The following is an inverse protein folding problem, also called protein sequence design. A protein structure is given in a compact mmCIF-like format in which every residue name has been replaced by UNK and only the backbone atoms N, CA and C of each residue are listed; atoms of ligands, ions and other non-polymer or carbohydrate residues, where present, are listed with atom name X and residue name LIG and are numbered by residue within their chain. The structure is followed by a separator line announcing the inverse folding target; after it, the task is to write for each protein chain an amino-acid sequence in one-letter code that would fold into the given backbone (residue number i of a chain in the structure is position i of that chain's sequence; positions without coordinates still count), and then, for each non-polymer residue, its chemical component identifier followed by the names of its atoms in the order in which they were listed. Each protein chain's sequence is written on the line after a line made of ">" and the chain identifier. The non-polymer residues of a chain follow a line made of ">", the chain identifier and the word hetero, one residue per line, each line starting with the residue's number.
data_IF_633435225414
#
_entry.id   IF_633435225414
#
_cell.length_a   1.000
_cell.length_b   1.000
_cell.length_c   1.000
_cell.angle_alpha   90.00
_cell.angle_beta   90.00
_cell.angle_gamma   90.00
#
_symmetry.space_group_name_H-M   'P 1'
#
loop_
_entity.id
_entity.type
_entity.pdbx_description
1 polymer ?
#
# COMPACT_ATOMS: atom_id res chain seq x y z
N UNK A 1 -2.70 -28.27 -10.69
CA UNK A 1 -2.97 -27.95 -11.64
C UNK A 1 -2.63 -26.06 -11.24
N UNK A 2 -1.48 -26.01 -11.10
CA UNK A 2 -1.05 -24.62 -10.61
C UNK A 2 -0.40 -23.72 -11.26
N UNK A 3 0.20 -24.08 -12.48
CA UNK A 3 1.27 -23.34 -13.29
C UNK A 3 0.23 -22.38 -14.04
N UNK A 4 -1.41 -21.82 -14.23
CA UNK A 4 -1.91 -20.38 -14.60
C UNK A 4 -1.71 -19.48 -14.23
N UNK A 5 -1.48 -18.89 -12.58
CA UNK A 5 -1.66 -17.86 -12.25
C UNK A 5 -0.25 -17.23 -11.99
N UNK A 6 0.57 -17.62 -12.13
CA UNK A 6 2.28 -17.29 -11.98
C UNK A 6 2.73 -16.57 -12.86
N UNK A 7 1.84 -16.69 -14.11
CA UNK A 7 2.50 -15.79 -15.00
C UNK A 7 1.99 -14.31 -15.32
N UNK A 8 1.05 -14.19 -14.56
CA UNK A 8 0.07 -12.81 -14.42
C UNK A 8 0.87 -11.78 -13.61
N UNK A 9 1.90 -12.34 -12.60
CA UNK A 9 2.44 -11.37 -12.00
C UNK A 9 3.72 -10.82 -12.77
N UNK A 10 4.41 -12.26 -14.02
CA UNK A 10 5.90 -11.83 -14.73
C UNK A 10 5.39 -10.41 -14.89
N UNK A 11 4.38 -10.15 -15.90
CA UNK A 11 3.86 -8.34 -16.52
C UNK A 11 3.32 -7.19 -15.68
N UNK A 12 3.39 -7.45 -14.81
CA UNK A 12 3.04 -6.92 -13.39
C UNK A 12 4.21 -5.25 -12.96
N UNK A 13 4.47 -4.23 -13.75
CA UNK A 13 5.31 -3.60 -13.30
C UNK A 13 4.38 -2.93 -11.92
N UNK A 14 4.75 -3.18 -10.90
CA UNK A 14 4.64 -2.95 -9.28
C UNK A 14 5.75 -1.65 -8.98
N UNK A 15 5.19 -0.83 -8.77
CA UNK A 15 6.10 0.30 -8.24
C UNK A 15 7.40 0.05 -7.60
N UNK A 16 7.80 -1.76 -6.79
CA UNK A 16 8.62 -1.87 -6.40
C UNK A 16 9.42 -3.17 -6.21
N UNK A 17 10.47 -3.13 -5.84
CA UNK A 17 11.11 -4.32 -6.67
C UNK A 17 10.85 -5.90 -5.89
N UNK A 18 11.04 -6.76 -6.85
CA UNK A 18 10.30 -8.25 -6.63
C UNK A 18 10.42 -8.93 -5.23
N UNK A 19 12.02 -8.67 -4.30
CA UNK A 19 11.81 -8.97 -3.22
C UNK A 19 11.41 -8.23 -2.30
N UNK A 20 11.16 -7.30 -2.05
CA UNK A 20 10.60 -6.15 -1.44
C UNK A 20 9.07 -6.63 -1.40
N UNK A 21 8.39 -6.95 -2.67
CA UNK A 21 6.84 -7.44 -2.44
C UNK A 21 6.77 -8.74 -2.21
N UNK A 22 7.63 -9.33 -1.88
CA UNK A 22 7.26 -10.84 -0.74
C UNK A 22 7.61 -10.39 0.19
N UNK A 23 8.80 -9.99 0.34
CA UNK A 23 8.95 -9.65 2.12
C UNK A 23 7.69 -8.69 2.81
N UNK A 24 6.88 -7.80 1.87
CA UNK A 24 5.76 -7.08 2.63
C UNK A 24 4.34 -8.22 2.48
N UNK A 25 4.54 -9.31 1.33
CA UNK A 25 3.51 -10.08 1.45
C UNK A 25 3.82 -11.01 2.87
N UNK A 26 5.07 -11.27 3.14
CA UNK A 26 5.08 -12.13 4.60
C UNK A 26 5.09 -11.56 6.07
N UNK A 27 4.96 -10.39 5.82
CA UNK A 27 5.29 -9.07 7.14
C UNK A 27 3.63 -9.10 7.31
N UNK A 28 3.11 -8.92 6.32
CA UNK A 28 1.05 -8.74 6.64
C UNK A 28 0.58 -10.51 6.78
N UNK A 29 1.13 -11.95 6.03
CA UNK A 29 0.97 -12.77 6.30
C UNK A 29 1.31 -13.49 7.65
N UNK A 30 2.69 -13.16 7.83
CA UNK A 30 3.21 -13.77 9.25
C UNK A 30 2.51 -12.59 10.78
N UNK A 31 2.01 -11.28 10.56
CA UNK A 31 0.85 -11.17 10.84
C UNK A 31 -0.67 -11.08 11.39
N UNK A 32 -1.33 -11.99 10.70
CA UNK A 32 -2.35 -12.38 10.10
C UNK A 32 -3.40 -11.06 9.44
N UNK A 33 -2.92 -10.40 9.21
CA UNK A 33 -3.53 -9.08 8.73
C UNK A 33 -4.30 -9.60 7.19
N UNK A 34 -3.44 -10.20 6.63
CA UNK A 34 -3.68 -10.77 4.83
C UNK A 34 -3.61 -12.34 5.09
N UNK A 35 -5.05 -12.85 4.13
CA UNK A 35 -4.83 -14.37 4.48
C UNK A 35 -5.90 -14.41 3.03
N UNK A 36 -5.72 -15.62 2.78
CA UNK A 36 -5.82 -15.98 1.27
C UNK A 36 -7.54 -16.17 1.43
N UNK A 37 -8.16 -15.84 -0.19
CA UNK A 37 -9.43 -16.28 0.25
C UNK A 37 -9.97 -16.98 -1.09
N UNK A 38 -10.94 -17.42 -0.79
CA UNK A 38 -11.50 -18.42 -2.23
C UNK A 38 -11.40 -18.51 -3.12
N UNK A 39 -11.02 -16.68 -3.23
CA UNK A 39 -11.00 -15.94 -4.66
C UNK A 39 -9.56 -15.69 -5.30
N UNK A 40 -8.99 -15.12 -4.21
CA UNK A 40 -7.79 -14.53 -4.57
C UNK A 40 -6.77 -14.84 -3.19
N UNK A 41 -5.63 -14.76 -4.17
CA UNK A 41 -4.40 -15.10 -2.75
C UNK A 41 -3.98 -13.72 -2.53
N UNK A 42 -3.28 -13.78 -1.46
CA UNK A 42 -2.63 -12.43 -0.60
C UNK A 42 -1.64 -12.10 -1.63
N UNK A 43 -0.96 -12.67 -2.47
CA UNK A 43 0.01 -12.09 -3.22
C UNK A 43 -0.99 -11.45 -4.46
N UNK A 44 -2.06 -12.29 -5.25
CA UNK A 44 -3.06 -11.13 -6.02
C UNK A 44 -3.24 -10.24 -5.28
N UNK A 45 -4.05 -10.11 -4.37
CA UNK A 45 -4.97 -8.88 -2.94
C UNK A 45 -3.54 -7.91 -2.83
N UNK A 46 -2.22 -8.39 -2.89
CA UNK A 46 -1.43 -7.05 -2.62
C UNK A 46 -0.98 -6.14 -3.83
N UNK A 47 -1.16 -7.21 -4.82
CA UNK A 47 -1.03 -6.89 -6.48
C UNK A 47 -1.92 -5.99 -7.07
N UNK A 48 -3.19 -6.04 -6.37
CA UNK A 48 -4.03 -5.05 -7.46
C UNK A 48 -4.05 -3.87 -5.79
N UNK A 49 -3.73 -3.59 -4.97
CA UNK A 49 -3.27 -2.55 -4.22
C UNK A 49 -2.14 -2.10 -4.78
N UNK A 50 -1.11 -2.48 -5.09
CA UNK A 50 0.26 -1.89 -5.49
C UNK A 50 0.25 -1.44 -6.99
N UNK A 51 -0.42 -1.96 -7.64
CA UNK A 51 -1.06 -1.52 -8.89
C UNK A 51 -1.88 -0.31 -8.97
N UNK A 52 -2.53 -0.25 -8.34
CA UNK A 52 -3.94 1.06 -8.12
C UNK A 52 -2.86 2.18 -7.26
N UNK A 53 -2.05 1.70 -6.64
CA UNK A 53 -1.25 3.00 -6.07
C UNK A 53 -0.50 3.31 -7.12
N UNK A 54 0.26 1.98 -7.38
CA UNK A 54 1.53 2.85 -7.99
C UNK A 54 1.55 3.38 -9.08
N UNK A 55 0.41 3.31 -10.01
CA UNK A 55 -0.05 3.87 -11.30
C UNK A 55 -1.17 4.71 -11.21
N UNK A 56 -1.90 4.67 -10.29
CA UNK A 56 -2.86 5.80 -9.99
C UNK A 56 -4.11 5.25 -11.06
N UNK A 57 -4.23 4.47 -11.57
CA UNK A 57 -5.30 3.25 -12.31
C UNK A 57 -6.60 2.99 -11.44
N UNK A 58 -7.63 3.50 -12.69
CA UNK A 58 -9.06 3.05 -11.99
C UNK A 58 -9.53 1.72 -11.78
N UNK A 59 -10.62 1.24 -10.85
CA UNK A 59 -10.67 -0.33 -10.72
C UNK A 59 -10.98 -0.47 -12.24
N UNK A 60 -11.32 0.13 -12.73
CA UNK A 60 -12.08 -0.75 -14.29
C UNK A 60 -11.14 -0.95 -15.21
N UNK A 61 -9.97 -0.39 -15.30
CA UNK A 61 -8.73 -1.04 -15.64
C UNK A 61 -8.04 -2.21 -14.66
N UNK A 62 -8.15 -2.07 -13.37
CA UNK A 62 -7.79 -2.85 -12.69
C UNK A 62 -8.58 -3.85 -13.10
N UNK A 63 -9.84 -4.09 -12.89
CA UNK A 63 -11.03 -5.05 -13.54
C UNK A 63 -10.55 -5.63 -14.74
N UNK A 64 -10.21 -5.02 -16.02
CA UNK A 64 -10.06 -5.26 -16.93
C UNK A 64 -8.72 -6.01 -17.15
N UNK A 65 -7.64 -5.91 -16.19
CA UNK A 65 -6.75 -6.65 -16.26
C UNK A 65 -6.62 -7.66 -15.14
N UNK A 66 -6.83 -7.73 -14.06
CA UNK A 66 -7.17 -8.89 -13.14
C UNK A 66 -8.60 -9.60 -13.39
N UNK A 67 -9.07 -9.06 -14.56
CA UNK A 67 -10.26 -10.14 -14.80
C UNK A 67 -11.65 -10.40 -13.60
N UNK A 68 -11.06 -9.37 -12.89
CA UNK A 68 -12.26 -9.61 -11.58
C UNK A 68 -13.46 -8.41 -11.96
N UNK A 69 -14.74 -8.42 -11.27
CA UNK A 69 -15.51 -7.44 -10.98
C UNK A 69 -15.00 -6.44 -10.21
N UNK A 70 -15.45 -5.15 -10.14
CA UNK A 70 -15.44 -3.88 -9.83
C UNK A 70 -15.25 -3.77 -8.24
N UNK A 71 -16.56 -4.87 -8.00
CA UNK A 71 -16.69 -4.88 -6.83
C UNK A 71 -15.64 -5.57 -5.80
N UNK A 72 -14.99 -6.71 -6.51
CA UNK A 72 -13.79 -7.33 -5.82
C UNK A 72 -12.58 -6.65 -6.04
N UNK A 73 -12.55 -5.92 -7.27
CA UNK A 73 -11.34 -5.08 -6.96
C UNK A 73 -11.59 -3.88 -5.38
N UNK A 74 -12.01 -3.20 -5.70
CA UNK A 74 -12.80 -2.48 -4.29
C UNK A 74 -12.68 -2.84 -3.07
N UNK A 75 -13.35 -4.36 -3.24
CA UNK A 75 -12.87 -4.88 -1.66
C UNK A 75 -11.60 -5.55 -1.22
N UNK A 76 -11.05 -6.08 -1.85
CA UNK A 76 -9.59 -6.46 -1.77
C UNK A 76 -8.75 -5.36 -1.77
N UNK A 77 -8.62 -4.06 -2.66
CA UNK A 77 -7.94 -3.01 -2.52
C UNK A 77 -8.44 -2.46 -1.00
N UNK A 78 -9.41 -2.25 -0.38
CA UNK A 78 -10.00 -2.06 0.56
C UNK A 78 -9.37 -2.62 2.49
N UNK A 79 -9.39 -4.15 1.61
CA UNK A 79 -8.79 -5.26 2.76
C UNK A 79 -7.25 -4.92 2.93
N UNK A 80 -6.65 -4.65 1.60
CA UNK A 80 -5.13 -4.52 1.87
C UNK A 80 -4.79 -2.65 2.17
N UNK A 81 -5.64 -2.18 2.16
CA UNK A 81 -5.45 -0.76 2.60
C UNK A 81 -5.36 -0.74 4.32
N UNK A 82 -6.50 -1.30 4.76
CA UNK A 82 -6.72 -1.85 6.29
C UNK A 82 -5.59 -2.30 7.20
N UNK A 83 -5.22 -3.24 6.44
CA UNK A 83 -3.71 -4.21 7.08
C UNK A 83 -2.63 -3.59 6.93
N UNK A 84 -2.37 -2.21 5.76
CA UNK A 84 -1.51 -1.41 5.62
C UNK A 84 -1.44 -0.34 6.60
N UNK A 85 -2.52 -0.05 6.73
CA UNK A 85 -2.90 1.33 7.86
C UNK A 85 -2.39 0.41 9.41
N UNK A 86 -3.05 -0.29 9.40
CA UNK A 86 -2.54 -1.04 10.57
C UNK A 86 -0.90 -1.05 11.06
N UNK A 87 -0.02 -1.35 10.15
CA UNK A 87 1.33 -1.09 10.25
C UNK A 87 1.74 -0.02 10.70
N UNK A 88 1.12 0.88 10.35
CA UNK A 88 1.31 2.39 10.68
C UNK A 88 2.74 2.74 11.87
N UNK A 89 1.42 2.34 13.08
CA UNK A 89 2.41 2.81 14.15
C UNK A 89 4.02 1.68 14.54
N UNK A 90 3.61 1.13 14.00
CA UNK A 90 5.52 0.38 14.31
C UNK A 90 6.21 0.17 12.83
N UNK A 91 6.17 0.95 11.91
CA UNK A 91 6.63 1.12 10.83
C UNK A 91 6.91 2.57 10.32
N UNK A 92 6.51 3.52 10.68
CA UNK A 92 5.82 4.77 10.06
C UNK A 92 5.71 5.76 11.85
N UNK A 93 6.95 5.88 12.30
CA UNK A 93 6.62 6.71 13.92
C UNK A 93 8.07 7.53 13.23
N UNK A 94 7.29 8.63 13.38
CA UNK A 94 8.13 9.65 13.16
C UNK A 94 8.50 10.16 14.65
N UNK A 95 9.53 10.03 14.54
CA UNK A 95 10.53 10.45 15.93
C UNK A 95 10.09 12.04 16.17
N UNK A 96 9.58 12.53 17.22
CA UNK A 96 9.14 13.72 17.46
C UNK A 96 10.49 15.11 17.74
N UNK A 97 11.35 14.37 18.17
CA UNK A 97 13.15 14.40 18.29
C UNK A 97 13.75 14.69 16.49
N UNK A 98 12.84 14.02 16.10
CA UNK A 98 13.57 13.85 14.20
C UNK A 98 12.53 14.88 13.00
N UNK A 99 11.35 15.75 14.23
CA UNK A 99 11.13 17.02 13.41
C UNK A 99 11.83 17.83 13.25
N UNK A 100 13.47 17.88 12.91
CA UNK A 100 14.00 19.21 12.62
C UNK A 100 13.62 19.39 11.33
N UNK A 101 12.80 20.39 11.16
CA UNK A 101 12.34 20.96 9.95
C UNK A 101 13.66 21.82 9.33
N UNK A 102 14.15 21.17 7.97
CA UNK A 102 15.21 22.05 7.06
C UNK A 102 15.03 23.63 7.39
N UNK A 103 15.96 23.94 7.78
CA UNK A 103 16.09 25.67 8.07
C UNK A 103 15.29 26.83 6.80
N UNK A 104 15.55 26.04 5.43
CA UNK A 104 14.96 26.84 4.15
C UNK A 104 13.57 26.69 4.42
N UNK A 105 12.83 25.49 5.13
CA UNK A 105 11.31 25.25 4.72
C UNK A 105 10.46 26.30 6.34
N UNK A 106 11.45 26.20 7.14
CA UNK A 106 10.97 26.85 8.86
C UNK A 106 11.22 28.63 8.32
N UNK A 107 12.26 29.08 7.51
CA UNK A 107 12.02 30.62 7.12
C UNK A 107 11.09 30.76 5.94
N UNK A 108 10.29 29.81 5.54
CA UNK A 108 9.42 30.41 4.27
C UNK A 108 8.12 30.45 4.91
N UNK A 109 7.74 31.64 4.87
CA UNK A 109 6.49 31.90 5.99
C UNK A 109 4.88 31.03 4.45
N UNK A 110 5.41 30.63 3.49
CA UNK A 110 4.48 30.16 2.79
C UNK A 110 4.40 28.29 3.61
N UNK A 111 5.67 27.78 3.63
CA UNK A 111 5.62 26.45 4.38
C UNK A 111 5.81 26.26 5.70
N UNK A 112 6.07 26.89 6.72
CA UNK A 112 6.11 26.94 8.06
C UNK A 112 4.86 26.61 8.60
N UNK A 113 3.61 26.72 8.57
CA UNK A 113 2.48 26.34 8.81
C UNK A 113 2.12 25.21 8.68
N UNK A 114 2.66 24.86 7.68
CA UNK A 114 2.15 22.73 7.52
C UNK A 114 3.00 22.17 8.03
N UNK A 115 4.60 22.28 8.74
CA UNK A 115 4.92 21.69 9.64
C UNK A 115 5.43 22.21 11.23
N UNK A 116 4.69 22.88 11.76
CA UNK A 116 4.33 23.78 13.10
C UNK A 116 3.14 22.68 14.06
N UNK A 117 3.35 21.83 13.93
CA UNK A 117 2.84 20.09 14.64
C UNK A 117 2.38 21.43 16.12
N UNK A 118 1.48 21.75 15.86
CA UNK A 118 0.69 22.35 16.65
C UNK A 118 -0.17 21.32 17.62
N UNK A 119 0.08 21.64 19.33
CA UNK A 119 -0.57 21.24 20.45
C UNK A 119 -2.14 20.91 19.97
N UNK A 120 -2.67 20.85 19.16
CA UNK A 120 -4.27 20.21 19.32
C UNK A 120 -4.58 19.52 18.26
N UNK A 121 -4.61 18.33 19.08
CA UNK A 121 -5.15 17.16 18.55
C UNK A 121 -5.92 16.75 19.72
N UNK A 122 -7.15 16.36 20.55
CA UNK A 122 -7.32 16.22 21.75
C UNK A 122 -7.31 14.68 21.30
#
# INVERSE_FOLDING_TARGET
>A
MSCSKDLRLGHMRVCMSPPMFLKLRDVLINKGLLKDTTNLTCTEQLAIFLHALGHGVSNRVLSEHFHYSGETISRHFNVVLKAVVSLKREYINLSQNDVQVHPYVRHNKIFDPYFKVSSYYP
#
